data_IF_832181942486
#
_entry.id   IF_832181942486
#
_cell.length_a   1.000
_cell.length_b   1.000
_cell.length_c   1.000
_cell.angle_alpha   90.00
_cell.angle_beta   90.00
_cell.angle_gamma   90.00
#
_symmetry.space_group_name_H-M   'P 1'
#
loop_
_entity.id
_entity.type
_entity.pdbx_description
1 polymer ?
#
# COMPACT_ATOMS: atom_id res chain seq x y z
N UNK A 1 8.11 -22.21 2.42
CA UNK A 1 7.56 -22.99 3.36
C UNK A 1 8.36 -22.95 4.52
N UNK A 2 8.04 -23.12 5.16
CA UNK A 2 8.23 -22.77 7.28
C UNK A 2 9.13 -23.69 7.39
N UNK A 3 10.09 -23.85 7.99
CA UNK A 3 11.35 -25.06 8.60
C UNK A 3 11.02 -24.78 10.18
N UNK A 4 10.46 -26.41 10.23
CA UNK A 4 10.72 -25.95 11.73
C UNK A 4 11.94 -26.16 12.48
N UNK A 5 13.32 -27.07 11.81
CA UNK A 5 14.75 -26.99 12.20
C UNK A 5 15.48 -25.24 11.76
N UNK A 6 14.46 -24.31 12.03
CA UNK A 6 15.25 -22.97 11.83
C UNK A 6 16.25 -22.29 12.47
N UNK A 7 16.57 -23.37 14.04
CA UNK A 7 17.54 -23.10 15.31
C UNK A 7 18.91 -23.88 14.60
N UNK A 8 18.78 -25.09 13.65
CA UNK A 8 19.40 -25.76 13.30
C UNK A 8 20.13 -25.34 12.20
N UNK A 9 21.19 -24.43 12.11
CA UNK A 9 22.02 -23.46 11.11
C UNK A 9 22.43 -25.01 9.63
N UNK A 10 22.34 -25.93 9.98
CA UNK A 10 22.31 -27.27 9.31
C UNK A 10 21.10 -27.62 8.33
N UNK A 11 19.92 -27.35 8.61
CA UNK A 11 19.41 -27.75 8.07
C UNK A 11 17.99 -26.84 7.42
N UNK A 12 18.50 -25.61 7.43
CA UNK A 12 17.43 -24.35 6.86
C UNK A 12 17.41 -24.40 5.20
N UNK A 13 16.58 -25.23 4.59
CA UNK A 13 16.32 -24.65 3.40
C UNK A 13 16.41 -23.49 2.56
N UNK A 14 17.74 -23.61 2.10
CA UNK A 14 18.04 -22.14 0.85
C UNK A 14 17.49 -22.99 -0.45
N UNK A 15 16.84 -22.29 -1.36
CA UNK A 15 16.63 -23.20 -2.39
C UNK A 15 15.81 -22.13 -3.51
N UNK A 16 15.28 -22.65 -4.57
CA UNK A 16 14.02 -22.60 -5.69
C UNK A 16 13.33 -22.97 -5.11
N UNK A 17 11.66 -22.40 -5.16
CA UNK A 17 10.73 -23.10 -5.44
C UNK A 17 9.91 -22.65 -6.33
N UNK A 18 8.88 -22.88 -6.83
CA UNK A 18 7.76 -22.95 -8.15
C UNK A 18 6.43 -22.99 -7.00
N UNK A 19 5.52 -22.01 -7.08
CA UNK A 19 4.03 -21.90 -7.02
C UNK A 19 3.25 -21.42 -8.27
N UNK A 20 2.37 -22.24 -8.18
CA UNK A 20 1.50 -22.74 -9.05
C UNK A 20 -0.16 -22.32 -8.60
N UNK A 21 -0.68 -21.68 -9.50
CA UNK A 21 -1.92 -21.30 -9.31
C UNK A 21 -2.82 -21.04 -10.36
N UNK A 22 -3.94 -21.70 -10.99
CA UNK A 22 -4.95 -21.68 -11.55
C UNK A 22 -6.48 -20.80 -11.02
N UNK A 23 -6.78 -19.84 -12.18
CA UNK A 23 -7.68 -18.98 -11.73
C UNK A 23 -8.60 -18.78 -13.02
N UNK A 24 -9.70 -18.51 -12.90
CA UNK A 24 -10.76 -17.74 -14.14
C UNK A 24 -11.01 -16.31 -13.58
N UNK A 25 -11.25 -15.92 -14.82
CA UNK A 25 -11.92 -13.80 -14.69
C UNK A 25 -12.88 -14.77 -16.11
N UNK A 26 -14.19 -13.72 -15.76
CA UNK A 26 -15.37 -13.41 -16.51
C UNK A 26 -15.13 -12.12 -17.22
N UNK A 27 -15.45 -12.61 -18.29
CA UNK A 27 -15.36 -11.13 -19.30
C UNK A 27 -16.03 -10.26 -19.42
N UNK A 28 -17.67 -10.57 -18.62
CA UNK A 28 -18.33 -9.75 -18.12
C UNK A 28 -17.79 -8.56 -16.45
N UNK A 29 -16.94 -9.49 -15.82
CA UNK A 29 -16.80 -8.78 -14.67
C UNK A 29 -15.63 -7.99 -14.68
N UNK A 30 -14.74 -8.41 -16.32
CA UNK A 30 -13.72 -8.00 -16.73
C UNK A 30 -14.13 -6.48 -17.30
N UNK A 31 -15.51 -6.19 -18.50
CA UNK A 31 -15.63 -4.85 -18.79
C UNK A 31 -15.74 -4.12 -17.91
N UNK A 32 -14.77 -2.96 -18.76
CA UNK A 32 -14.41 -1.45 -17.94
C UNK A 32 -13.49 -1.69 -16.58
N UNK A 33 -12.98 -3.12 -16.34
CA UNK A 33 -12.02 -3.07 -15.44
C UNK A 33 -10.18 -2.96 -14.98
N UNK A 34 -9.50 -3.03 -14.49
CA UNK A 34 -8.10 -3.29 -14.49
C UNK A 34 -7.73 -4.44 -13.63
N UNK A 35 -6.79 -4.99 -13.36
CA UNK A 35 -6.66 -5.96 -12.59
C UNK A 35 -5.45 -6.08 -12.49
N UNK A 36 -4.68 -6.14 -11.22
CA UNK A 36 -3.62 -6.25 -10.53
C UNK A 36 -3.64 -7.44 -9.87
N UNK A 37 -2.15 -7.97 -9.56
CA UNK A 37 -1.68 -9.09 -8.76
C UNK A 37 -0.88 -8.05 -7.66
N UNK A 38 -1.39 -8.26 -6.26
CA UNK A 38 -0.34 -7.55 -5.33
C UNK A 38 0.29 -8.68 -4.76
N UNK A 39 1.44 -8.87 -4.14
CA UNK A 39 2.17 -9.61 -2.98
C UNK A 39 2.51 -8.71 -2.36
N UNK A 40 1.80 -9.26 -0.99
CA UNK A 40 2.15 -8.56 0.54
C UNK A 40 3.67 -8.97 0.67
N UNK A 41 4.56 -10.18 0.63
CA UNK A 41 5.96 -10.28 0.57
C UNK A 41 5.89 -11.62 0.46
N UNK A 42 7.14 -11.60 -0.51
CA UNK A 42 7.87 -12.90 -1.16
C UNK A 42 9.28 -12.73 -1.22
N UNK A 43 10.36 -13.50 0.00
CA UNK A 43 11.62 -13.94 0.28
C UNK A 43 12.41 -14.64 -0.93
N UNK A 44 12.87 -14.32 -1.23
CA UNK A 44 13.78 -12.60 -1.62
C UNK A 44 13.77 -12.71 -2.93
N UNK A 45 14.30 -12.77 -4.13
CA UNK A 45 13.81 -13.10 -5.54
C UNK A 45 12.59 -13.52 -6.56
N UNK A 46 11.65 -13.01 -6.99
CA UNK A 46 10.20 -13.46 -7.08
C UNK A 46 10.56 -12.97 -8.76
N UNK A 47 10.63 -14.13 -9.66
CA UNK A 47 10.24 -14.05 -11.06
C UNK A 47 8.31 -14.37 -11.03
N UNK A 48 7.90 -13.35 -11.50
CA UNK A 48 5.92 -13.89 -11.72
C UNK A 48 6.14 -13.65 -12.99
N UNK A 49 4.81 -15.07 -13.39
CA UNK A 49 4.42 -15.60 -15.03
C UNK A 49 3.33 -15.54 -14.80
N UNK A 50 2.52 -15.17 -16.07
CA UNK A 50 1.31 -15.49 -16.06
C UNK A 50 1.06 -16.28 -17.71
N UNK A 51 0.31 -16.99 -17.35
CA UNK A 51 0.09 -17.59 -19.08
C UNK A 51 1.26 -18.02 -19.74
N UNK A 52 2.78 -18.09 -19.31
CA UNK A 52 3.85 -18.69 -19.52
C UNK A 52 4.53 -17.10 -20.13
N UNK A 53 4.26 -15.94 -20.04
CA UNK A 53 5.01 -14.86 -19.99
C UNK A 53 5.82 -14.52 -18.69
N UNK A 54 7.03 -13.75 -18.78
CA UNK A 54 7.07 -13.28 -17.49
C UNK A 54 6.99 -11.90 -17.24
N UNK A 55 6.56 -11.74 -16.21
CA UNK A 55 6.14 -10.23 -16.07
C UNK A 55 6.68 -9.02 -15.89
N UNK A 56 7.19 -9.80 -14.29
CA UNK A 56 8.41 -9.03 -13.61
C UNK A 56 9.12 -10.07 -12.68
N UNK A 57 10.23 -8.94 -12.48
CA UNK A 57 11.35 -9.57 -11.58
C UNK A 57 10.98 -8.89 -10.16
N UNK A 58 10.84 -9.41 -8.84
CA UNK A 58 11.43 -8.70 -7.58
C UNK A 58 12.11 -8.68 -6.80
N UNK A 59 12.70 -7.80 -6.26
CA UNK A 59 13.56 -8.44 -5.17
C UNK A 59 13.89 -7.67 -4.06
N UNK A 60 13.81 -8.33 -3.13
CA UNK A 60 13.63 -7.98 -1.35
C UNK A 60 12.43 -8.72 -0.69
N UNK A 61 12.57 -9.40 0.36
CA UNK A 61 12.16 -10.39 1.11
C UNK A 61 10.94 -9.33 2.01
N UNK A 62 10.87 -8.38 2.03
CA UNK A 62 9.97 -7.70 2.89
C UNK A 62 8.75 -6.35 2.59
N UNK A 63 8.63 -5.89 1.33
CA UNK A 63 8.56 -5.05 0.55
C UNK A 63 7.40 -5.56 -0.40
N UNK A 64 6.16 -5.23 -0.11
CA UNK A 64 4.59 -5.45 -1.56
C UNK A 64 5.44 -5.00 -2.59
N UNK A 65 5.02 -5.81 -3.78
CA UNK A 65 4.58 -5.36 -4.64
C UNK A 65 3.55 -5.29 -5.61
N UNK A 66 3.22 -4.73 -6.94
CA UNK A 66 1.85 -4.76 -7.22
C UNK A 66 2.52 -4.68 -9.24
N UNK A 67 1.94 -5.87 -9.85
CA UNK A 67 1.77 -5.75 -11.40
C UNK A 67 0.24 -5.90 -11.66
N UNK A 68 0.18 -4.83 -12.72
CA UNK A 68 -0.86 -4.93 -13.81
C UNK A 68 -0.60 -6.02 -14.50
N UNK A 69 -1.88 -6.86 -14.29
CA UNK A 69 -1.92 -7.67 -15.72
C UNK A 69 -3.49 -8.04 -16.47
N UNK A 70 -3.68 -6.77 -17.09
CA UNK A 70 -4.90 -6.48 -17.49
C UNK A 70 -4.92 -7.16 -18.90
N UNK A 71 -3.91 -6.68 -19.42
CA UNK A 71 -4.04 -7.20 -20.80
C UNK A 71 -3.50 -8.79 -20.88
N UNK A 72 -2.76 -8.98 -20.22
CA UNK A 72 -2.39 -10.49 -20.24
C UNK A 72 -3.45 -11.98 -19.35
N UNK A 73 -4.01 -11.52 -19.22
CA UNK A 73 -5.53 -12.21 -18.40
C UNK A 73 -6.37 -12.35 -19.67
N UNK A 74 -6.74 -14.16 -19.72
CA UNK A 74 -7.72 -15.01 -20.68
C UNK A 74 -9.09 -14.16 -19.86
N UNK A 75 -9.83 -14.52 -20.78
CA UNK A 75 -11.15 -14.40 -20.53
C UNK A 75 -12.25 -15.84 -20.58
N UNK A 76 -11.50 -16.45 -21.74
CA UNK A 76 -12.44 -17.72 -22.20
C UNK A 76 -11.53 -19.23 -21.97
N UNK A 77 -10.41 -18.67 -21.17
CA UNK A 77 -9.56 -19.74 -20.76
C UNK A 77 -8.99 -19.87 -19.57
N UNK A 78 -8.97 -20.77 -18.36
CA UNK A 78 -7.86 -20.55 -17.69
C UNK A 78 -7.07 -19.88 -17.27
N UNK A 79 -6.10 -18.70 -16.01
CA UNK A 79 -4.78 -18.62 -16.46
C UNK A 79 -4.49 -19.34 -15.73
N UNK A 80 -3.00 -19.30 -15.84
CA UNK A 80 -2.13 -19.94 -15.02
C UNK A 80 -1.09 -18.81 -14.28
N UNK A 81 -1.14 -18.89 -13.38
CA UNK A 81 -0.39 -18.13 -12.59
C UNK A 81 1.23 -19.25 -11.86
N UNK A 82 2.41 -18.79 -12.26
CA UNK A 82 3.72 -19.34 -12.20
C UNK A 82 3.99 -18.19 -11.21
N UNK A 83 5.00 -18.50 -10.29
CA UNK A 83 6.24 -17.63 -9.32
C UNK A 83 6.92 -18.60 -9.07
N UNK A 84 8.22 -18.45 -9.96
CA UNK A 84 9.66 -18.95 -8.96
C UNK A 84 10.16 -17.79 -7.94
N UNK A 85 9.99 -18.39 -7.31
CA UNK A 85 11.33 -17.63 -5.48
C UNK A 85 12.15 -18.55 -5.57
N UNK A 86 13.36 -17.38 -5.31
CA UNK A 86 14.93 -18.20 -5.30
C UNK A 86 14.79 -17.23 -3.74
N UNK A 87 15.41 -17.97 -3.08
CA UNK A 87 15.96 -17.76 -1.36
C UNK A 87 17.19 -17.89 -1.07
N UNK A 88 18.35 -18.39 -2.17
CA UNK A 88 19.74 -19.16 -2.25
C UNK A 88 20.56 -17.72 -2.26
N UNK A 89 20.31 -16.80 -3.06
CA UNK A 89 21.24 -15.57 -2.99
C UNK A 89 22.00 -14.98 -2.01
N UNK A 90 22.98 -14.54 -2.37
CA UNK A 90 23.71 -14.10 -1.82
C UNK A 90 23.95 -11.99 -1.90
N UNK A 91 22.93 -11.80 -2.58
CA UNK A 91 23.03 -10.23 -2.94
C UNK A 91 21.81 -9.74 -2.41
N UNK A 92 20.84 -10.09 -1.82
CA UNK A 92 19.58 -9.31 -1.35
C UNK A 92 19.18 -9.98 0.20
N UNK A 93 19.71 -8.88 0.91
CA UNK A 93 19.33 -9.03 2.28
C UNK A 93 17.56 -9.48 2.70
N UNK A 94 18.05 -10.10 3.90
CA UNK A 94 18.95 -10.31 4.80
C UNK A 94 19.46 -11.46 4.76
N UNK A 95 20.47 -11.48 4.64
CA UNK A 95 21.71 -13.09 4.29
C UNK A 95 21.41 -14.13 5.50
N UNK A 96 21.52 -13.31 6.76
CA UNK A 96 21.43 -14.30 8.20
C UNK A 96 21.54 -13.32 8.94
N UNK A 97 20.74 -13.76 10.24
CA UNK A 97 20.32 -12.80 11.26
C UNK A 97 20.27 -14.25 12.40
N UNK A 98 20.11 -13.45 13.92
CA UNK A 98 19.61 -13.99 14.92
C UNK A 98 17.72 -14.40 14.92
N UNK A 99 17.54 -14.28 13.80
CA UNK A 99 15.76 -14.25 13.64
C UNK A 99 15.53 -14.87 12.61
N UNK A 100 14.24 -15.41 12.04
CA UNK A 100 13.63 -16.23 11.49
C UNK A 100 13.75 -15.48 9.96
N UNK A 101 14.31 -16.01 9.31
CA UNK A 101 13.82 -15.30 7.60
C UNK A 101 13.36 -16.42 7.00
N UNK A 102 11.87 -15.94 6.44
CA UNK A 102 10.37 -16.71 6.10
C UNK A 102 11.10 -17.07 4.05
N UNK A 103 11.37 -18.36 4.25
CA UNK A 103 11.64 -18.23 2.11
C UNK A 103 10.35 -18.77 1.64
N UNK A 104 10.41 -17.83 0.29
CA UNK A 104 8.90 -18.24 -0.48
C UNK A 104 7.95 -17.11 -0.35
N UNK A 105 6.57 -17.24 -0.54
CA UNK A 105 5.53 -16.80 -0.29
C UNK A 105 4.99 -16.91 1.19
N UNK A 106 5.29 -15.95 1.78
CA UNK A 106 5.25 -15.87 3.04
C UNK A 106 4.07 -14.97 3.85
N UNK A 107 3.32 -14.35 3.14
CA UNK A 107 2.18 -12.77 2.81
C UNK A 107 1.30 -13.40 2.09
N UNK A 108 0.21 -12.73 1.77
CA UNK A 108 -0.83 -12.89 1.08
C UNK A 108 -0.67 -12.44 -0.68
N UNK A 109 -1.29 -12.81 -1.29
CA UNK A 109 -1.24 -12.29 -3.29
C UNK A 109 -2.52 -12.43 -3.47
N UNK A 110 -3.11 -10.93 -3.45
CA UNK A 110 -4.36 -10.29 -4.06
C UNK A 110 -4.16 -10.40 -5.29
N UNK A 111 -5.71 -10.81 -5.84
CA UNK A 111 -5.48 -10.55 -7.19
C UNK A 111 -7.40 -9.31 -6.67
N UNK A 112 -7.22 -7.60 -7.20
CA UNK A 112 -7.27 -7.07 -7.24
C UNK A 112 -8.17 -6.53 -8.44
N UNK A 113 -9.38 -5.87 -8.27
CA UNK A 113 -10.26 -5.61 -9.95
C UNK A 113 -10.54 -4.29 -9.53
N UNK A 114 -9.91 -3.35 -10.10
CA UNK A 114 -10.04 -1.70 -10.13
C UNK A 114 -10.76 -1.35 -11.44
N UNK A 115 -11.39 0.39 -11.10
CA UNK A 115 -12.18 0.66 -12.14
C UNK A 115 -10.87 1.19 -13.26
N UNK A 116 -11.16 1.51 -14.71
CA UNK A 116 -10.47 1.83 -15.54
C UNK A 116 -9.76 3.76 -14.86
N UNK A 117 -10.47 4.20 -14.46
CA UNK A 117 -9.91 5.45 -13.69
C UNK A 117 -9.86 5.02 -11.71
N UNK A 118 -8.70 5.24 -11.34
CA UNK A 118 -8.50 4.76 -10.22
C UNK A 118 -7.46 5.52 -9.25
N UNK A 119 -6.75 5.13 -8.42
CA UNK A 119 -5.93 5.65 -7.51
C UNK A 119 -4.64 4.53 -7.61
N UNK A 120 -3.52 5.27 -8.41
CA UNK A 120 -2.33 4.77 -8.63
C UNK A 120 -1.76 3.08 -7.53
N UNK A 121 -2.13 1.78 -8.17
CA UNK A 121 -2.08 0.68 -7.21
C UNK A 121 -0.73 0.16 -7.34
N UNK A 122 0.44 0.78 -8.66
CA UNK A 122 1.71 0.57 -8.52
C UNK A 122 2.56 1.06 -7.78
N UNK A 123 2.49 2.28 -7.53
CA UNK A 123 2.95 2.77 -6.35
C UNK A 123 3.66 2.62 -4.58
N UNK A 124 4.65 1.66 -5.68
CA UNK A 124 5.60 0.74 -4.17
C UNK A 124 4.42 -0.26 -3.63
N UNK A 125 3.34 -0.50 -4.14
CA UNK A 125 2.20 -1.30 -3.40
C UNK A 125 1.73 -0.50 -2.40
N UNK A 126 1.43 0.74 -2.02
CA UNK A 126 0.98 1.13 -1.55
C UNK A 126 -0.59 1.69 -1.64
N UNK A 127 -0.79 2.58 -0.71
CA UNK A 127 -2.12 2.56 -0.64
C UNK A 127 -2.44 3.81 -1.80
N UNK A 128 -1.55 4.19 -2.34
CA UNK A 128 -1.45 5.43 -3.72
C UNK A 128 -1.97 6.74 -3.13
N UNK A 129 -1.84 7.02 -1.48
CA UNK A 129 -1.88 7.83 -0.99
C UNK A 129 -0.93 8.37 -0.07
N UNK A 130 -0.29 9.58 0.45
CA UNK A 130 0.57 9.56 1.20
C UNK A 130 0.05 11.23 1.75
N UNK A 131 -0.01 11.21 2.91
CA UNK A 131 -0.39 12.26 4.05
C UNK A 131 0.23 12.89 5.26
N UNK A 132 0.68 14.09 5.24
CA UNK A 132 1.83 14.99 5.77
C UNK A 132 1.29 15.94 6.66
N UNK A 133 1.90 16.10 7.52
CA UNK A 133 1.30 17.24 8.61
C UNK A 133 2.59 18.18 8.51
N UNK A 134 3.03 19.39 7.73
CA UNK A 134 3.05 20.44 7.53
C UNK A 134 3.29 21.23 8.69
N UNK A 135 2.12 21.26 9.05
CA UNK A 135 2.34 22.45 10.54
C UNK A 135 0.68 22.06 11.58
N UNK A 136 1.31 21.51 12.73
CA UNK A 136 0.80 21.33 13.69
C UNK A 136 0.85 22.13 14.82
N UNK A 137 -0.22 22.53 15.49
CA UNK A 137 -0.40 22.88 16.69
C UNK A 137 -1.62 22.81 17.22
N UNK A 138 -2.22 23.28 18.72
CA UNK A 138 -3.18 22.83 19.31
C UNK A 138 -4.23 23.94 18.69
N UNK A 139 -4.06 24.48 18.12
CA UNK A 139 -5.19 25.42 17.69
C UNK A 139 -5.62 24.83 16.23
N UNK A 140 -4.47 24.11 15.25
CA UNK A 140 -4.40 24.33 13.86
C UNK A 140 -3.49 23.13 13.26
N UNK A 141 -4.18 22.27 12.25
CA UNK A 141 -3.01 21.47 11.90
C UNK A 141 -3.27 21.78 10.28
N UNK A 142 -2.22 21.77 9.61
CA UNK A 142 -2.12 22.13 7.95
C UNK A 142 -2.07 19.95 7.68
N UNK A 143 -3.00 19.78 6.57
CA UNK A 143 -2.80 18.16 6.34
C UNK A 143 -2.47 18.31 5.00
N UNK A 144 -1.26 17.99 4.11
CA UNK A 144 -1.35 17.72 3.12
C UNK A 144 -1.79 16.24 2.41
N UNK A 145 -2.60 15.99 1.45
CA UNK A 145 -2.59 14.66 0.92
C UNK A 145 -1.96 14.68 -0.52
N UNK A 146 -1.74 13.53 -1.00
CA UNK A 146 -1.03 13.94 -2.46
C UNK A 146 -0.61 12.26 -2.75
N UNK A 147 -0.97 12.13 -4.19
CA UNK A 147 -1.41 10.80 -4.79
C UNK A 147 -1.17 11.13 -6.27
N UNK A 148 -1.27 9.87 -6.67
CA UNK A 148 -1.34 10.03 -8.38
C UNK A 148 -2.84 8.73 -8.54
N UNK A 149 -3.83 9.92 -9.44
CA UNK A 149 -4.55 9.18 -10.39
C UNK A 149 -4.46 8.78 -11.85
N UNK A 150 -4.99 7.56 -12.06
CA UNK A 150 -4.96 7.04 -13.23
C UNK A 150 -5.80 7.12 -14.26
N UNK A 151 -5.69 7.29 -15.35
CA UNK A 151 -7.21 6.97 -16.53
C UNK A 151 -6.19 5.88 -17.63
N UNK A 152 -6.78 4.74 -17.78
CA UNK A 152 -6.52 3.58 -18.53
C UNK A 152 -7.75 3.28 -19.34
N UNK A 153 -8.55 4.46 -19.88
CA UNK A 153 -9.29 4.68 -20.70
C UNK A 153 -9.01 5.23 -22.62
N UNK A 154 -9.28 4.81 -23.53
CA UNK A 154 -8.56 5.02 -24.69
C UNK A 154 -9.07 6.43 -24.57
N UNK A 155 -9.98 7.10 -24.06
CA UNK A 155 -10.54 8.60 -23.92
C UNK A 155 -10.12 9.78 -22.45
N UNK A 156 -10.05 10.73 -22.53
CA UNK A 156 -9.94 11.74 -21.89
C UNK A 156 -11.52 11.33 -20.42
N UNK A 157 -10.88 11.71 -19.51
CA UNK A 157 -11.71 11.77 -18.37
C UNK A 157 -11.91 12.81 -17.93
N UNK A 158 -12.86 13.01 -16.84
CA UNK A 158 -13.16 14.31 -16.41
C UNK A 158 -13.57 13.69 -15.09
N UNK A 159 -13.27 14.27 -13.82
CA UNK A 159 -13.39 13.47 -12.65
C UNK A 159 -13.87 14.38 -11.87
N UNK A 160 -14.62 14.11 -10.48
CA UNK A 160 -14.44 14.85 -8.82
C UNK A 160 -13.55 14.03 -8.30
N UNK A 161 -12.21 14.79 -7.71
CA UNK A 161 -11.53 14.35 -6.80
C UNK A 161 -12.56 15.13 -5.58
N UNK A 162 -12.76 13.93 -5.00
CA UNK A 162 -12.68 14.40 -3.25
C UNK A 162 -12.04 13.51 -2.37
N UNK A 163 -11.41 14.44 -1.61
CA UNK A 163 -10.67 14.80 -0.50
C UNK A 163 -11.05 15.19 0.97
N UNK A 164 -10.94 14.06 1.77
CA UNK A 164 -11.86 14.39 2.99
C UNK A 164 -11.23 14.16 4.57
N UNK A 165 -11.19 14.93 5.23
CA UNK A 165 -11.01 14.25 7.12
C UNK A 165 -12.25 14.20 7.68
N UNK A 166 -12.18 13.02 8.28
CA UNK A 166 -13.13 12.30 8.87
C UNK A 166 -13.10 12.15 10.47
N UNK A 167 -13.84 12.36 11.60
CA UNK A 167 -13.56 12.17 12.72
C UNK A 167 -14.15 10.92 12.89
N UNK A 168 -13.96 10.26 14.37
CA UNK A 168 -14.64 8.94 14.61
C UNK A 168 -15.93 8.67 14.34
N UNK A 169 -16.28 9.69 14.26
CA UNK A 169 -17.90 9.31 13.89
C UNK A 169 -18.39 9.24 12.75
N UNK A 170 -17.46 9.73 11.64
CA UNK A 170 -17.30 9.57 10.50
C UNK A 170 -18.41 11.01 9.72
N UNK A 171 -17.87 11.89 10.36
CA UNK A 171 -18.41 13.12 10.35
C UNK A 171 -17.30 13.87 8.95
N UNK A 172 -17.06 14.41 8.23
CA UNK A 172 -16.01 15.36 7.04
C UNK A 172 -16.09 16.99 7.87
N UNK A 173 -14.25 16.91 9.03
CA UNK A 173 -13.73 18.22 9.86
C UNK A 173 -13.21 18.94 8.83
N UNK A 174 -12.69 18.45 7.29
CA UNK A 174 -11.82 19.41 6.52
C UNK A 174 -12.24 18.85 5.19
N UNK A 175 -12.45 19.36 3.86
CA UNK A 175 -12.52 18.74 2.79
C UNK A 175 -12.24 19.53 1.80
N UNK A 176 -11.50 18.87 0.98
CA UNK A 176 -11.08 19.78 -0.49
C UNK A 176 -12.05 18.80 -1.77
N UNK A 177 -12.81 19.15 -2.72
CA UNK A 177 -13.64 19.15 -3.24
C UNK A 177 -13.10 19.40 -4.93
N UNK A 178 -12.66 19.28 -6.23
CA UNK A 178 -12.53 19.60 -7.42
C UNK A 178 -12.64 18.74 -8.33
N UNK A 179 -12.87 19.53 -9.81
CA UNK A 179 -12.62 18.42 -10.77
C UNK A 179 -11.02 18.65 -11.58
N UNK A 180 -10.94 17.12 -11.94
CA UNK A 180 -9.57 16.73 -12.72
C UNK A 180 -10.02 16.45 -13.77
N UNK A 181 -8.52 16.34 -14.88
CA UNK A 181 -8.71 15.97 -16.02
C UNK A 181 -7.82 14.99 -16.07
N UNK A 182 -7.64 13.98 -16.73
CA UNK A 182 -6.40 13.21 -16.79
C UNK A 182 -6.26 12.85 -18.52
N UNK A 183 -5.76 12.45 -19.07
CA UNK A 183 -5.36 12.71 -21.20
C UNK A 183 -5.82 10.72 -20.99
N UNK A 184 -6.30 10.02 -22.02
CA UNK A 184 -6.19 9.03 -22.61
C UNK A 184 -5.11 7.94 -21.99
N UNK A 185 -5.04 7.26 -21.33
CA UNK A 185 -3.66 6.45 -21.04
C UNK A 185 -3.17 7.09 -19.94
N UNK A 186 -3.23 8.14 -19.16
CA UNK A 186 -2.24 8.54 -18.44
C UNK A 186 -2.72 8.95 -16.92
N UNK A 187 -1.94 9.75 -16.61
CA UNK A 187 -1.61 10.09 -15.30
C UNK A 187 -1.77 10.62 -14.61
N UNK A 188 -2.11 11.63 -13.32
CA UNK A 188 -2.56 12.83 -12.74
C UNK A 188 -1.92 13.20 -11.70
N UNK A 189 -0.99 13.52 -11.07
CA UNK A 189 -0.69 13.81 -9.49
C UNK A 189 -1.36 14.56 -9.21
N UNK A 190 -1.84 14.82 -7.93
CA UNK A 190 -2.72 15.86 -7.11
C UNK A 190 -1.56 16.33 -6.11
N UNK A 191 -1.68 16.95 -5.09
CA UNK A 191 -2.00 17.77 -4.12
C UNK A 191 -2.67 18.45 -3.33
N UNK A 192 -3.60 18.05 -2.29
CA UNK A 192 -4.72 18.70 -1.60
C UNK A 192 -4.30 18.85 -0.01
N UNK A 193 -4.35 20.54 0.10
CA UNK A 193 -3.82 20.86 1.62
C UNK A 193 -5.11 21.29 1.80
N UNK A 194 -5.50 20.91 3.30
CA UNK A 194 -6.79 21.25 4.22
C UNK A 194 -6.06 21.51 5.38
N UNK A 195 -7.09 22.29 5.95
CA UNK A 195 -7.17 22.62 7.33
C UNK A 195 -7.92 22.46 8.60
N UNK A 196 -7.16 21.71 9.44
CA UNK A 196 -8.55 20.96 10.69
C UNK A 196 -7.93 22.20 11.32
N UNK A 197 -9.28 23.19 12.07
CA UNK A 197 -9.13 23.83 13.24
C UNK A 197 -9.49 22.95 14.67
N UNK A 198 -8.54 23.49 15.47
CA UNK A 198 -8.46 22.73 17.23
C UNK A 198 -8.53 21.07 17.11
N UNK A 199 -7.37 20.73 16.43
CA UNK A 199 -7.30 19.09 15.99
C UNK A 199 -7.40 18.55 17.59
N UNK A 200 -7.63 17.29 17.68
CA UNK A 200 -7.73 16.51 18.82
C UNK A 200 -6.29 15.87 18.52
N UNK A 201 -5.07 16.20 19.07
CA UNK A 201 -4.21 15.45 19.28
C UNK A 201 -4.01 14.05 19.67
N UNK A 202 -3.38 13.34 18.69
CA UNK A 202 -2.87 11.86 19.00
C UNK A 202 -1.87 11.56 20.40
N UNK A 203 -1.65 11.44 21.13
CA UNK A 203 -0.88 10.63 21.97
C UNK A 203 -0.76 9.17 22.42
N UNK A 204 0.12 8.43 23.10
CA UNK A 204 -0.17 7.21 23.98
C UNK A 204 -1.06 7.37 24.59
N UNK A 205 -1.39 8.00 25.27
CA UNK A 205 -2.76 8.12 26.47
C UNK A 205 -4.04 8.54 25.83
N UNK A 206 -3.88 9.53 24.85
CA UNK A 206 -5.47 9.77 23.85
C UNK A 206 -4.69 9.42 22.26
N UNK A 207 -5.04 8.18 22.06
CA UNK A 207 -5.03 7.63 20.93
C UNK A 207 -6.03 7.97 19.30
N UNK A 208 -5.91 9.16 19.51
CA UNK A 208 -7.25 9.73 18.64
C UNK A 208 -6.48 9.72 17.49
N UNK A 209 -7.42 8.95 16.40
CA UNK A 209 -7.42 8.63 14.89
C UNK A 209 -8.49 9.29 13.98
N UNK A 210 -7.76 10.12 13.01
CA UNK A 210 -8.39 10.90 11.80
C UNK A 210 -8.70 9.82 10.85
N UNK A 211 -9.67 10.01 10.22
CA UNK A 211 -9.41 9.02 8.52
C UNK A 211 -9.45 10.33 7.42
N UNK A 212 -8.25 10.06 6.71
CA UNK A 212 -8.31 10.55 5.40
C UNK A 212 -8.80 9.66 4.62
N UNK A 213 -9.81 10.56 3.30
CA UNK A 213 -10.34 9.79 2.70
C UNK A 213 -10.32 10.36 1.04
N UNK A 214 -10.07 9.59 0.68
CA UNK A 214 -10.02 10.01 -0.70
C UNK A 214 -10.60 9.05 -2.25
N UNK A 215 -11.84 9.60 -2.52
CA UNK A 215 -12.92 9.27 -3.62
C UNK A 215 -12.38 10.20 -4.54
N UNK A 216 -12.21 9.11 -5.94
CA UNK A 216 -12.60 9.37 -7.51
C UNK A 216 -14.04 8.73 -7.91
N UNK A 217 -14.84 10.21 -8.22
CA UNK A 217 -16.31 10.40 -8.35
C UNK A 217 -16.55 10.66 -10.23
N UNK A 218 -17.45 10.43 -10.61
CA UNK A 218 -17.76 10.94 -12.38
C UNK A 218 -18.20 12.14 -12.20
N UNK A 219 -18.41 12.67 -13.24
CA UNK A 219 -17.97 14.48 -13.48
C UNK A 219 -19.51 14.92 -12.27
N UNK A 220 -20.32 14.21 -12.61
CA UNK A 220 -21.30 14.57 -11.78
C UNK A 220 -21.77 14.29 -10.68
N UNK A 221 -20.33 13.32 -9.87
CA UNK A 221 -20.34 12.87 -8.62
C UNK A 221 -21.07 11.96 -8.23
N UNK A 222 -21.54 11.15 -9.08
CA UNK A 222 -22.51 10.12 -8.57
C UNK A 222 -22.25 8.47 -8.70
N UNK A 223 -21.19 8.60 -9.32
CA UNK A 223 -20.73 7.22 -9.51
C UNK A 223 -19.13 7.24 -9.04
N UNK A 224 -18.90 6.61 -7.76
CA UNK A 224 -17.90 6.47 -7.61
C UNK A 224 -17.08 5.10 -8.52
N UNK A 225 -15.90 5.77 -8.39
CA UNK A 225 -15.16 4.92 -9.20
C UNK A 225 -13.65 4.30 -8.86
N UNK A 226 -13.64 4.86 -7.38
CA UNK A 226 -12.18 4.33 -6.32
C UNK A 226 -12.65 5.29 -5.39
N UNK A 227 -12.12 4.25 -4.56
CA UNK A 227 -11.88 5.23 -2.99
C UNK A 227 -10.66 4.21 -2.16
N UNK A 228 -10.10 5.03 -1.47
CA UNK A 228 -9.04 4.68 -0.04
C UNK A 228 -9.32 5.57 0.66
N UNK A 229 -8.72 4.74 2.21
CA UNK A 229 -8.51 5.84 3.45
C UNK A 229 -7.31 5.09 4.13
N UNK A 230 -6.86 6.18 4.95
CA UNK A 230 -5.71 5.78 5.67
C UNK A 230 -6.28 6.82 7.12
N UNK A 231 -5.52 6.46 8.07
CA UNK A 231 -5.60 6.48 9.48
C UNK A 231 -5.00 7.97 9.65
N UNK A 232 -4.96 8.91 10.64
CA UNK A 232 -4.24 10.05 10.46
C UNK A 232 -4.23 10.35 11.81
N UNK A 233 -3.19 10.28 12.99
CA UNK A 233 -2.90 10.46 14.12
C UNK A 233 -2.00 11.81 14.38
N UNK A 234 -3.24 13.09 14.23
CA UNK A 234 -2.46 14.28 14.16
C UNK A 234 -1.69 14.74 15.61
N UNK A 235 -0.38 14.79 14.93
CA UNK A 235 0.83 15.49 16.21
C UNK A 235 2.00 16.07 15.43
N UNK A 236 2.64 16.45 16.07
CA UNK A 236 4.46 16.69 15.92
C UNK A 236 5.03 16.10 17.18
N UNK A 237 6.83 16.27 16.56
CA UNK A 237 7.31 16.09 17.60
C UNK A 237 8.99 16.74 17.63
N UNK A 238 9.50 17.03 18.62
CA UNK A 238 10.97 17.48 18.65
C UNK A 238 11.87 16.76 19.18
N UNK A 239 12.84 16.76 18.91
CA UNK A 239 13.95 16.54 19.39
C UNK A 239 15.19 17.58 20.05
N UNK A 240 15.60 17.74 20.76
CA UNK A 240 16.54 18.14 21.83
C UNK A 240 17.44 17.71 22.63
N UNK A 241 18.58 18.44 22.25
CA UNK A 241 20.15 17.63 22.72
C UNK A 241 20.09 17.52 24.81
N UNK A 242 19.23 18.79 24.93
CA UNK A 242 19.04 18.78 26.91
C UNK A 242 17.63 18.35 26.95
N UNK A 243 16.70 18.46 26.16
CA UNK A 243 15.50 18.09 26.77
C UNK A 243 14.65 16.63 26.80
N UNK A 244 15.75 16.26 25.11
CA UNK A 244 15.54 14.71 24.70
C UNK A 244 14.00 14.95 23.48
N UNK A 245 13.17 13.54 23.97
CA UNK A 245 12.18 13.93 22.58
C UNK A 245 11.14 14.21 23.63
N UNK A 246 9.90 15.01 22.66
CA UNK A 246 8.81 15.85 23.17
C UNK A 246 7.99 15.56 21.90
N UNK A 247 6.44 14.94 22.14
CA UNK A 247 6.04 14.72 21.75
C UNK A 247 4.28 15.52 22.20
N UNK A 248 3.75 16.65 21.01
CA UNK A 248 3.08 18.17 21.11
C UNK A 248 3.72 18.62 21.72
N UNK A 249 4.70 19.23 22.14
CA UNK A 249 5.52 19.71 22.65
C UNK A 249 5.72 19.71 24.64
N UNK A 250 5.38 18.09 24.79
CA UNK A 250 5.24 17.77 26.39
C UNK A 250 6.38 16.39 26.16
N UNK A 251 7.12 16.86 26.90
CA UNK A 251 8.38 15.64 27.20
C UNK A 251 7.65 14.19 27.34
N UNK A 252 8.52 13.04 26.48
CA UNK A 252 7.88 11.72 26.78
C UNK A 252 9.27 11.35 26.67
N UNK A 253 9.17 10.25 27.66
CA UNK A 253 10.11 9.18 27.83
C UNK A 253 9.98 8.42 26.85
N UNK A 254 10.07 7.69 25.83
CA UNK A 254 10.25 6.09 24.65
C UNK A 254 10.83 5.09 25.38
N UNK A 255 9.74 4.27 25.78
CA UNK A 255 10.30 3.11 26.51
C UNK A 255 10.01 1.77 25.21
N UNK A 256 11.35 0.65 25.07
CA UNK A 256 11.32 0.34 24.02
C UNK A 256 12.19 -0.96 24.34
N UNK A 257 12.01 -2.08 23.72
CA UNK A 257 12.65 -3.39 24.11
C UNK A 257 13.14 -4.01 22.36
N UNK A 258 14.33 -4.67 22.66
CA UNK A 258 14.54 -5.39 21.50
C UNK A 258 13.39 -6.99 21.34
N UNK A 259 12.69 -7.23 19.91
CA UNK A 259 12.38 -8.80 20.17
C UNK A 259 13.01 -9.00 19.08
N UNK A 260 14.04 -10.66 19.21
CA UNK A 260 14.58 -11.35 17.95
C UNK A 260 13.74 -12.42 17.70
N UNK A 261 12.79 -12.97 18.53
CA UNK A 261 12.89 -14.28 18.69
C UNK A 261 11.22 -14.41 18.48
N UNK A 262 11.16 -15.36 17.30
CA UNK A 262 9.67 -15.82 16.28
C UNK A 262 9.52 -17.02 17.58
N UNK A 263 7.80 -17.27 16.91
CA UNK A 263 7.86 -18.38 17.93
C UNK A 263 7.40 -19.58 17.01
N UNK A 264 7.88 -20.82 17.36
CA UNK A 264 8.19 -22.01 16.65
C UNK A 264 6.88 -22.50 16.60
N UNK A 265 6.38 -23.20 15.39
CA UNK A 265 5.11 -23.65 15.15
C UNK A 265 4.86 -25.24 16.19
#
# INVERSE_FOLDING_TARGET
>A
TWNADAYSTRNYRRASSWYKKEFRTDAAQMRDKQLYLKFDGVNSLADVYLNGELLTTHKGGYSAFTVDITDKVRTDAPNLLMVHVNNQNDRIPPLSGDFTIFGGIYRNVWLISAAKQHISLTDYASTGIYVDLPSVSEDRAEISVRGTLVNRDVRRAVLKLDVEVLDTDGKTVAQSLRSVRIDADGAFAFEERLQLEKPQLWSPDSPYLYSVKVSLKDVRGKVLKDETRVPLGVRWFSVDAQEGFKLNGEPLKLMGACRHQDQMP
#
